data_IF_304276666135
#
_entry.id   IF_304276666135
#
_cell.length_a   1.000
_cell.length_b   1.000
_cell.length_c   1.000
_cell.angle_alpha   90.00
_cell.angle_beta   90.00
_cell.angle_gamma   90.00
#
_symmetry.space_group_name_H-M   'P 1'
#
loop_
_entity.id
_entity.type
_entity.pdbx_description
1 polymer ?
#
# COMPACT_ATOMS: atom_id res chain seq x y z
N UNK A 1 7.68 27.47 -0.88
CA UNK A 1 8.23 26.81 -1.83
C UNK A 1 7.22 26.21 -2.72
N UNK A 2 7.50 26.63 -3.91
CA UNK A 2 6.50 26.08 -5.09
C UNK A 2 6.66 24.38 -5.36
N UNK A 3 5.63 23.52 -5.64
CA UNK A 3 5.40 22.11 -5.98
C UNK A 3 6.23 21.41 -6.57
N UNK A 4 6.67 22.38 -7.84
CA UNK A 4 7.59 22.09 -9.04
C UNK A 4 9.53 21.87 -8.04
N UNK A 5 9.66 23.01 -7.20
CA UNK A 5 10.80 22.81 -6.09
C UNK A 5 10.56 21.58 -5.69
N UNK A 6 9.70 21.22 -4.87
CA UNK A 6 9.81 19.73 -4.12
C UNK A 6 10.37 18.70 -5.23
N UNK A 7 9.67 18.27 -6.39
CA UNK A 7 10.07 17.70 -7.45
C UNK A 7 11.56 17.28 -7.46
N UNK A 8 11.90 18.65 -6.99
CA UNK A 8 13.71 18.35 -7.82
C UNK A 8 14.63 17.99 -6.64
N UNK A 9 13.87 18.70 -5.19
CA UNK A 9 15.05 19.04 -4.10
C UNK A 9 14.55 17.61 -3.42
N UNK A 10 13.43 16.85 -3.25
CA UNK A 10 13.04 15.91 -2.19
C UNK A 10 12.56 15.02 -3.05
N UNK A 11 12.81 14.39 -4.29
CA UNK A 11 12.19 13.63 -5.38
C UNK A 11 11.89 12.19 -4.77
N UNK A 12 12.04 11.85 -3.42
CA UNK A 12 11.68 10.57 -2.74
C UNK A 12 10.56 10.43 -1.75
N UNK A 13 9.93 11.71 -1.23
CA UNK A 13 8.64 12.26 -1.33
C UNK A 13 7.78 12.15 -1.97
N UNK A 14 7.39 12.51 -3.54
CA UNK A 14 6.69 11.87 -4.04
C UNK A 14 6.33 10.42 -4.08
N UNK A 15 7.24 9.56 -4.32
CA UNK A 15 6.61 7.84 -3.79
C UNK A 15 6.03 7.76 -2.65
N UNK A 16 6.23 8.42 -1.42
CA UNK A 16 5.58 8.47 -0.15
C UNK A 16 4.09 8.84 0.07
N UNK A 17 3.76 10.61 -0.65
CA UNK A 17 2.59 11.12 -0.83
C UNK A 17 2.07 10.31 -1.52
N UNK A 18 2.58 9.45 -2.65
CA UNK A 18 1.70 8.75 -3.94
C UNK A 18 1.16 7.65 -3.24
N UNK A 19 2.20 6.92 -2.74
CA UNK A 19 1.59 5.61 -1.72
C UNK A 19 0.85 5.59 -0.74
N UNK A 20 0.63 6.92 0.13
CA UNK A 20 -0.27 7.15 1.34
C UNK A 20 -1.35 7.97 0.45
N UNK A 21 -1.50 8.39 -0.68
CA UNK A 21 -2.69 8.86 -1.23
C UNK A 21 -3.80 7.71 -1.34
N UNK A 22 -2.52 6.29 -1.90
CA UNK A 22 -3.38 5.39 -2.41
C UNK A 22 -4.07 4.61 -1.10
N UNK A 23 -3.99 4.50 -0.37
CA UNK A 23 -4.33 4.14 1.33
C UNK A 23 -5.67 4.80 1.23
N UNK A 24 -5.99 5.63 1.09
CA UNK A 24 -6.90 6.49 0.73
C UNK A 24 -8.17 6.10 -0.14
N UNK A 25 -7.48 6.00 -0.89
CA UNK A 25 -8.67 5.45 -2.35
C UNK A 25 -8.49 3.69 -1.75
N UNK A 26 -7.95 2.94 -1.28
CA UNK A 26 -8.19 1.51 -0.88
C UNK A 26 -9.37 2.31 0.52
N UNK A 27 -9.00 2.81 1.55
CA UNK A 27 -10.10 2.48 2.70
C UNK A 27 -11.27 3.42 2.02
N UNK A 28 -11.29 4.12 1.32
CA UNK A 28 -12.82 4.94 0.41
C UNK A 28 -13.45 3.73 -0.15
N UNK A 29 -12.91 2.68 -0.90
CA UNK A 29 -13.14 1.65 -1.50
C UNK A 29 -13.90 0.37 -0.48
N UNK A 30 -12.84 0.48 1.01
CA UNK A 30 -13.45 -0.49 1.59
C UNK A 30 -15.03 -0.11 2.18
N UNK A 31 -14.48 1.28 2.72
CA UNK A 31 -16.15 1.76 3.02
C UNK A 31 -17.04 1.63 2.10
N UNK A 32 -17.13 1.93 1.26
CA UNK A 32 -17.80 2.05 -0.03
C UNK A 32 -18.90 1.00 -0.20
N UNK A 33 -18.14 -0.77 -0.33
CA UNK A 33 -18.41 -2.02 -0.10
C UNK A 33 -19.28 -2.39 1.36
N UNK A 34 -18.11 -2.05 2.26
CA UNK A 34 -18.91 -2.79 3.61
C UNK A 34 -19.87 -2.19 4.13
N UNK A 35 -20.08 -0.82 3.87
CA UNK A 35 -20.74 0.03 5.14
C UNK A 35 -22.44 -0.39 4.66
N UNK A 36 -22.74 -0.36 3.03
CA UNK A 36 -24.26 -0.73 2.66
C UNK A 36 -24.19 -2.45 2.65
N UNK A 37 -22.73 -3.26 2.72
CA UNK A 37 -23.46 -4.57 2.77
C UNK A 37 -24.15 -4.65 4.32
N UNK A 38 -23.23 -4.17 5.81
CA UNK A 38 -23.99 -4.45 6.57
C UNK A 38 -25.41 -4.25 6.81
N UNK A 39 -25.92 -3.52 6.30
CA UNK A 39 -27.32 -3.10 6.20
C UNK A 39 -28.28 -4.03 5.44
N UNK A 40 -27.42 -4.32 4.32
CA UNK A 40 -27.87 -5.30 3.07
C UNK A 40 -28.32 -6.91 3.85
N UNK A 41 -27.18 -7.27 4.42
CA UNK A 41 -26.87 -8.41 4.83
C UNK A 41 -27.28 -8.82 6.35
N UNK A 42 -28.04 -7.38 7.08
CA UNK A 42 -28.27 -7.88 8.36
C UNK A 42 -27.43 -7.93 9.33
N UNK A 43 -26.45 -7.68 9.47
CA UNK A 43 -25.03 -7.63 10.37
C UNK A 43 -25.30 -7.40 11.25
N UNK A 44 -25.18 -7.60 12.60
CA UNK A 44 -25.04 -7.46 14.01
C UNK A 44 -23.84 -6.29 14.44
N UNK A 45 -24.26 -5.60 14.62
CA UNK A 45 -22.34 -4.69 14.39
C UNK A 45 -22.26 -4.35 16.29
N UNK A 46 -22.82 -5.32 16.72
CA UNK A 46 -21.85 -5.26 18.49
C UNK A 46 -20.95 -6.07 18.11
N UNK A 47 -19.98 -6.00 19.38
CA UNK A 47 -18.63 -5.88 19.50
C UNK A 47 -18.40 -7.75 19.07
N UNK A 48 -19.43 -8.16 19.68
CA UNK A 48 -19.13 -9.65 20.18
C UNK A 48 -19.72 -10.70 18.69
N UNK A 49 -20.72 -9.75 18.19
CA UNK A 49 -21.66 -10.57 16.85
C UNK A 49 -20.54 -9.98 15.38
N UNK A 50 -20.16 -8.76 15.59
CA UNK A 50 -20.04 -8.13 14.37
C UNK A 50 -18.95 -9.09 13.03
N UNK A 51 -17.65 -9.55 13.92
CA UNK A 51 -16.82 -9.85 13.11
C UNK A 51 -17.44 -11.32 12.83
N UNK A 52 -18.48 -12.46 13.40
CA UNK A 52 -18.61 -14.02 13.05
C UNK A 52 -19.91 -13.31 12.08
N UNK A 53 -20.63 -12.06 12.02
CA UNK A 53 -21.53 -11.80 11.00
C UNK A 53 -21.23 -11.76 9.73
N UNK A 54 -19.85 -10.44 10.04
CA UNK A 54 -19.23 -10.37 8.24
C UNK A 54 -18.48 -11.47 7.61
N UNK A 55 -18.25 -12.25 8.34
CA UNK A 55 -17.39 -14.02 7.99
C UNK A 55 -18.44 -14.70 7.28
N UNK A 56 -20.44 -14.67 7.87
CA UNK A 56 -20.89 -15.85 7.40
C UNK A 56 -21.85 -14.65 6.55
N UNK A 57 -22.55 -13.58 6.80
CA UNK A 57 -23.34 -13.56 5.95
C UNK A 57 -23.11 -12.81 4.97
N UNK A 58 -21.61 -11.89 4.77
CA UNK A 58 -21.16 -11.24 3.71
C UNK A 58 -20.42 -11.63 2.37
N UNK A 59 -20.55 -11.60 1.63
CA UNK A 59 -19.82 -12.01 0.44
C UNK A 59 -18.46 -11.72 0.51
N UNK A 60 -17.41 -12.59 0.37
CA UNK A 60 -15.82 -12.81 0.50
C UNK A 60 -15.59 -11.78 -0.39
N UNK A 61 -15.95 -11.18 -1.47
CA UNK A 61 -15.80 -10.16 -2.53
C UNK A 61 -16.07 -8.93 -1.77
N UNK A 62 -16.87 -8.54 -0.96
CA UNK A 62 -16.83 -7.08 -0.10
C UNK A 62 -15.55 -7.38 0.79
N UNK A 63 -15.19 -8.45 1.29
CA UNK A 63 -14.30 -8.04 2.52
C UNK A 63 -13.04 -7.89 1.88
N UNK A 64 -12.57 -8.21 0.01
CA UNK A 64 -11.21 -8.45 -0.43
C UNK A 64 -10.19 -6.87 -0.29
N UNK A 65 -10.97 -5.45 -0.51
CA UNK A 65 -10.47 -4.34 -0.46
C UNK A 65 -10.05 -4.17 1.54
N UNK A 66 -10.91 -4.60 1.91
CA UNK A 66 -10.22 -4.37 3.27
C UNK A 66 -9.28 -5.16 3.44
N UNK A 67 -8.80 -6.65 3.07
CA UNK A 67 -7.95 -7.33 3.54
C UNK A 67 -7.12 -6.92 2.70
N UNK A 68 -6.81 -6.00 1.59
CA UNK A 68 -5.80 -5.48 1.21
C UNK A 68 -5.44 -3.67 1.61
N UNK A 69 -6.12 -3.41 2.07
CA UNK A 69 -6.14 -1.97 3.20
C UNK A 69 -5.34 -2.45 4.28
N UNK A 70 -5.32 -3.76 4.91
CA UNK A 70 -4.73 -4.21 5.75
C UNK A 70 -3.46 -4.42 5.21
N UNK A 71 -2.74 -5.09 4.38
CA UNK A 71 -1.90 -5.47 4.25
C UNK A 71 -0.68 -4.65 3.31
N UNK A 72 -1.19 -3.36 3.11
CA UNK A 72 -0.79 -1.78 2.71
C UNK A 72 -0.51 -1.64 4.42
N UNK A 73 -1.40 -1.60 5.27
CA UNK A 73 -0.59 -1.38 6.20
C UNK A 73 0.80 -2.07 7.06
N UNK A 74 0.73 -3.13 6.53
CA UNK A 74 2.42 -4.55 7.02
C UNK A 74 3.49 -3.82 5.45
N UNK A 75 3.23 -4.12 4.88
CA UNK A 75 4.50 -4.42 4.30
C UNK A 75 5.16 -2.61 3.63
N UNK A 76 4.45 -1.96 3.43
CA UNK A 76 4.60 -0.47 2.56
C UNK A 76 5.03 -0.02 4.12
N UNK A 77 4.71 -0.31 5.31
CA UNK A 77 5.37 0.87 6.74
C UNK A 77 7.35 0.47 6.44
N UNK A 78 7.73 -0.74 6.04
CA UNK A 78 9.36 -0.71 5.78
C UNK A 78 9.67 0.31 4.88
N UNK A 79 8.75 0.39 3.59
CA UNK A 79 8.75 1.42 2.14
C UNK A 79 9.19 2.76 2.95
N UNK A 80 7.89 3.03 3.85
CA UNK A 80 7.77 4.45 3.80
C UNK A 80 9.09 4.79 5.26
N UNK A 81 9.39 4.14 5.94
CA UNK A 81 10.93 4.09 7.04
C UNK A 81 11.72 4.34 6.05
N UNK A 82 12.35 3.46 5.20
CA UNK A 82 13.65 3.50 4.46
C UNK A 82 13.25 5.22 3.42
N UNK A 83 12.08 4.89 2.29
CA UNK A 83 12.61 6.10 1.56
C UNK A 83 12.32 7.64 2.14
N UNK A 84 11.76 7.77 3.47
CA UNK A 84 12.12 9.26 4.58
C UNK A 84 13.35 9.20 5.12
N UNK A 85 14.17 8.44 5.53
CA UNK A 85 15.56 8.12 5.45
C UNK A 85 16.50 8.01 4.68
N UNK A 86 16.22 8.03 3.59
CA UNK A 86 16.80 8.37 2.23
C UNK A 86 16.75 9.57 2.02
N UNK A 87 15.98 9.85 2.07
CA UNK A 87 15.12 11.27 2.24
C UNK A 87 16.05 12.47 2.66
N UNK A 88 16.26 11.81 4.42
CA UNK A 88 16.78 12.55 5.33
C UNK A 88 18.25 12.72 4.90
N UNK A 89 19.01 11.72 4.42
CA UNK A 89 20.84 11.46 3.98
C UNK A 89 20.60 12.51 2.80
N UNK A 90 19.85 12.86 2.24
CA UNK A 90 19.93 13.64 1.38
C UNK A 90 20.04 13.08 -0.67
N UNK A 91 19.56 11.80 -0.31
CA UNK A 91 19.72 10.96 -1.88
C UNK A 91 18.43 11.48 -2.66
N UNK A 92 19.39 12.46 -4.03
CA UNK A 92 18.54 12.41 -5.04
C UNK A 92 18.55 11.96 -6.21
N UNK A 93 19.13 11.00 -6.65
CA UNK A 93 19.36 10.03 -7.72
C UNK A 93 18.53 9.41 -7.79
N UNK A 94 18.48 9.27 -9.45
CA UNK A 94 17.49 8.96 -10.50
C UNK A 94 17.38 7.66 -10.01
N UNK A 95 17.60 6.74 -9.66
CA UNK A 95 18.02 4.80 -9.85
C UNK A 95 16.93 5.22 -8.14
N UNK A 96 17.16 5.49 -7.13
CA UNK A 96 16.19 5.49 -6.00
C UNK A 96 14.88 5.46 -6.20
N UNK A 97 14.40 6.77 -6.73
CA UNK A 97 13.78 7.62 -7.30
C UNK A 97 12.62 6.69 -8.33
N UNK A 98 13.39 5.89 -9.40
CA UNK A 98 12.78 4.72 -10.09
C UNK A 98 12.59 3.76 -9.55
N UNK A 99 13.31 3.28 -8.21
CA UNK A 99 12.55 2.03 -7.23
C UNK A 99 11.76 2.43 -6.69
N UNK A 100 11.65 3.28 -5.89
CA UNK A 100 10.37 3.75 -5.26
C UNK A 100 9.27 3.81 -5.78
N UNK A 101 9.47 4.41 -7.27
CA UNK A 101 8.24 4.63 -7.91
C UNK A 101 7.29 3.07 -8.70
N UNK A 102 8.81 2.57 -9.02
CA UNK A 102 8.33 1.18 -9.27
C UNK A 102 7.78 0.26 -8.35
N UNK A 103 8.41 0.28 -7.17
CA UNK A 103 7.50 -0.39 -5.80
C UNK A 103 5.87 0.04 -5.69
N UNK A 104 5.75 1.68 -5.66
CA UNK A 104 4.52 2.32 -5.24
C UNK A 104 3.50 1.31 -6.69
N UNK A 105 4.08 1.58 -7.84
CA UNK A 105 3.13 0.98 -8.98
C UNK A 105 2.68 -0.68 -9.05
N UNK A 106 3.78 -1.16 -8.31
CA UNK A 106 3.62 -2.94 -8.02
C UNK A 106 2.39 -2.54 -7.14
N UNK A 107 2.69 -1.81 -5.83
CA UNK A 107 1.56 -1.97 -4.76
C UNK A 107 -0.04 -1.85 -5.14
N UNK A 108 0.12 -0.72 -6.31
CA UNK A 108 -1.37 -0.21 -6.79
C UNK A 108 -1.67 -1.34 -7.77
N UNK A 109 -1.23 -2.00 -8.52
CA UNK A 109 -1.67 -3.41 -9.20
C UNK A 109 -1.77 -4.05 -8.44
N UNK A 110 -1.34 -4.48 -7.35
CA UNK A 110 -1.14 -5.82 -5.97
C UNK A 110 -2.74 -5.72 -5.76
N UNK A 111 -2.60 -3.91 -5.62
CA UNK A 111 -4.22 -4.01 -4.85
C UNK A 111 -5.43 -4.27 -5.63
N UNK A 112 -5.02 -3.90 -6.72
CA UNK A 112 -6.25 -3.46 -7.52
C UNK A 112 -6.58 -5.33 -8.08
N UNK A 113 -5.58 -6.36 -8.38
CA UNK A 113 -5.67 -7.48 -8.43
C UNK A 113 -6.45 -7.99 -7.62
N UNK A 114 -5.82 -7.81 -5.90
CA UNK A 114 -6.57 -8.52 -4.81
C UNK A 114 -7.79 -7.97 -4.30
N UNK A 115 -8.61 -6.81 -5.23
CA UNK A 115 -9.68 -6.07 -4.73
C UNK A 115 -10.91 -6.62 -6.02
N UNK A 116 -10.31 -6.84 -6.77
CA UNK A 116 -11.09 -7.51 -8.07
C UNK A 116 -11.55 -8.63 -7.96
N UNK A 117 -10.30 -9.56 -8.46
CA UNK A 117 -10.31 -10.66 -8.94
C UNK A 117 -9.55 -11.40 -7.65
N UNK A 118 -8.91 -11.08 -7.04
CA UNK A 118 -8.33 -11.97 -5.90
C UNK A 118 -7.21 -13.22 -6.20
N UNK A 119 -6.76 -13.35 -7.49
CA UNK A 119 -6.14 -14.30 -8.02
C UNK A 119 -4.50 -14.56 -6.95
N UNK A 120 -4.85 -15.52 -6.14
CA UNK A 120 -4.07 -15.61 -4.82
C UNK A 120 -2.38 -15.73 -5.57
N UNK A 121 -2.51 -16.41 -6.72
CA UNK A 121 -0.69 -16.88 -7.56
C UNK A 121 -0.74 -15.43 -8.35
N UNK A 122 -1.63 -15.02 -8.68
CA UNK A 122 -1.05 -13.64 -9.34
C UNK A 122 -0.38 -12.27 -8.60
N UNK A 123 -1.65 -12.30 -6.87
CA UNK A 123 -1.28 -11.23 -5.91
C UNK A 123 0.18 -11.28 -5.52
N UNK A 124 0.38 -12.86 -5.25
CA UNK A 124 1.68 -13.53 -4.50
C UNK A 124 3.09 -12.94 -5.24
N UNK A 125 2.92 -13.43 -6.14
CA UNK A 125 4.19 -12.82 -7.47
C UNK A 125 4.05 -11.42 -7.51
N UNK A 126 3.21 -10.18 -7.70
CA UNK A 126 3.53 -8.95 -7.44
C UNK A 126 3.54 -8.62 -6.27
N UNK A 127 3.11 -9.12 -5.10
CA UNK A 127 4.16 -9.21 -3.45
C UNK A 127 5.20 -9.58 -3.68
N UNK A 128 6.11 -10.48 -4.03
CA UNK A 128 7.37 -11.01 -4.22
C UNK A 128 8.63 -10.16 -4.65
N UNK A 129 7.91 -9.53 -6.20
CA UNK A 129 8.51 -8.88 -7.24
C UNK A 129 8.63 -7.32 -6.29
N UNK A 130 7.83 -6.38 -5.70
CA UNK A 130 7.49 -5.09 -4.87
C UNK A 130 8.50 -5.43 -3.70
N UNK A 131 8.42 -7.12 -3.12
CA UNK A 131 9.46 -7.15 -1.77
C UNK A 131 10.93 -6.83 -2.49
N UNK A 132 10.97 -7.45 -3.63
CA UNK A 132 12.68 -7.67 -4.20
C UNK A 132 12.74 -5.98 -4.61
N UNK A 133 11.91 -5.56 -4.97
CA UNK A 133 11.99 -3.86 -5.73
C UNK A 133 12.58 -3.08 -4.02
N UNK A 134 11.63 -3.31 -2.62
CA UNK A 134 12.19 -2.23 -1.71
C UNK A 134 13.00 -3.55 -1.27
N UNK A 135 13.37 -4.34 -1.00
CA UNK A 135 14.67 -5.10 -0.14
C UNK A 135 16.19 -4.31 -1.36
N UNK A 136 16.08 -4.11 -2.71
CA UNK A 136 17.14 -2.85 -3.25
C UNK A 136 17.19 -1.91 -3.12
N UNK A 137 15.95 -1.09 -2.49
CA UNK A 137 16.17 0.03 -2.01
C UNK A 137 16.48 0.36 -0.95
N UNK A 138 16.26 -0.75 0.43
CA UNK A 138 16.76 -0.82 1.30
C UNK A 138 18.30 -1.02 1.37
N UNK A 139 18.71 -2.02 0.42
CA UNK A 139 20.39 -2.21 -0.04
C UNK A 139 20.84 -1.15 -0.45
N UNK A 140 20.60 -0.73 -1.31
CA UNK A 140 21.15 0.89 -1.19
C UNK A 140 21.05 2.07 -0.37
N UNK A 141 20.22 2.40 0.28
CA UNK A 141 20.53 2.81 2.02
C UNK A 141 20.90 2.72 2.48
N UNK A 142 21.38 1.50 2.58
CA UNK A 142 22.03 0.81 3.80
C UNK A 142 23.90 0.95 3.30
N UNK A 143 23.89 1.16 2.00
CA UNK A 143 25.21 1.06 0.69
C UNK A 143 25.48 2.77 1.41
N UNK A 144 24.62 3.49 1.20
CA UNK A 144 24.94 5.08 0.81
C UNK A 144 24.92 5.69 2.57
N UNK A 145 24.64 4.68 3.53
CA UNK A 145 24.31 5.24 5.16
C UNK A 145 25.97 4.80 5.71
N UNK A 146 26.68 3.91 5.44
CA UNK A 146 27.98 2.96 5.95
C UNK A 146 29.20 3.93 5.09
N UNK A 147 29.26 4.51 3.78
CA UNK A 147 29.89 4.97 2.48
C UNK A 147 29.53 6.00 2.39
#
# INVERSE_FOLDING_TARGET
MPASTLLTTQPLLGPVVGLVSWHFVMEAWMYALRIPAMSKYKVDVSPDKIKDDMANKVPASVHWPAENYNHLMEQPTQFYAIALAMNQMGLRDSTSVKLAWTYVGLRIVHSLVQSTNNKIMVRFQLFAASSLVLLGLTAKGVIEYMY
#
